data_IF_616221072420
#
_entry.id   IF_616221072420
#
_cell.length_a   1.000
_cell.length_b   1.000
_cell.length_c   1.000
_cell.angle_alpha   90.00
_cell.angle_beta   90.00
_cell.angle_gamma   90.00
#
_symmetry.space_group_name_H-M   'P 1'
#
loop_
_entity.id
_entity.type
_entity.pdbx_description
1 polymer ?
#
# COMPACT_ATOMS: atom_id res chain seq x y z
N UNK A 1 31.31 19.66 22.08
CA UNK A 1 32.22 18.13 22.48
C UNK A 1 31.98 17.02 21.76
N UNK A 2 32.67 16.20 21.14
CA UNK A 2 32.25 15.21 20.03
C UNK A 2 31.55 14.28 21.33
N UNK A 3 30.61 13.25 20.70
CA UNK A 3 29.95 11.98 21.32
C UNK A 3 31.08 11.00 22.18
N UNK A 4 31.09 10.33 23.23
CA UNK A 4 31.89 9.28 23.66
C UNK A 4 31.57 7.90 22.71
N UNK A 5 32.10 7.03 22.52
CA UNK A 5 31.68 5.55 22.12
C UNK A 5 30.30 5.47 22.62
N UNK A 6 30.36 5.71 24.31
CA UNK A 6 29.37 5.39 24.74
C UNK A 6 27.90 5.91 24.81
N UNK A 7 28.10 7.12 24.18
CA UNK A 7 27.09 7.73 23.40
C UNK A 7 26.43 7.33 22.11
N UNK A 8 27.55 7.27 21.77
CA UNK A 8 27.24 6.56 19.81
C UNK A 8 26.41 5.02 20.32
N UNK A 9 27.16 3.98 20.99
CA UNK A 9 26.40 2.91 21.46
C UNK A 9 25.12 3.26 22.16
N UNK A 10 24.65 4.15 22.99
CA UNK A 10 23.78 3.95 23.41
C UNK A 10 22.67 4.63 22.02
N UNK A 11 22.54 5.35 21.23
CA UNK A 11 22.46 5.73 20.11
C UNK A 11 22.12 4.41 19.57
N UNK A 12 22.71 3.74 19.59
CA UNK A 12 22.09 2.43 18.33
C UNK A 12 21.60 1.97 19.06
N UNK A 13 21.64 1.23 20.42
CA UNK A 13 20.54 0.66 21.09
C UNK A 13 19.31 1.47 21.01
N UNK A 14 19.00 2.36 21.38
CA UNK A 14 17.81 3.42 20.72
C UNK A 14 17.60 3.19 19.81
N UNK A 15 18.03 3.14 18.59
CA UNK A 15 17.35 2.80 17.38
C UNK A 15 17.41 1.56 17.05
N UNK A 16 17.97 0.26 17.68
CA UNK A 16 17.22 -0.85 17.66
C UNK A 16 16.14 -1.20 18.27
N UNK A 17 15.69 -0.44 19.56
CA UNK A 17 14.33 -0.59 20.34
C UNK A 17 13.68 0.42 18.79
N UNK A 18 13.47 1.19 18.33
CA UNK A 18 13.06 2.31 17.22
C UNK A 18 12.82 1.25 16.28
N UNK A 19 13.38 0.38 15.85
CA UNK A 19 12.84 -0.54 14.73
C UNK A 19 12.82 -1.96 14.88
N UNK A 20 12.76 -2.08 16.72
CA UNK A 20 11.50 -2.91 16.72
C UNK A 20 10.10 -2.95 17.14
N UNK A 21 10.41 -1.68 17.62
CA UNK A 21 8.91 -0.73 17.77
C UNK A 21 8.07 -0.89 16.59
N UNK A 22 9.01 -0.19 15.56
CA UNK A 22 7.97 0.02 13.80
C UNK A 22 7.55 -1.47 13.08
N UNK A 23 8.89 -2.06 13.43
CA UNK A 23 8.31 -3.69 13.03
C UNK A 23 7.24 -3.98 13.38
N UNK A 24 7.11 -4.02 15.05
CA UNK A 24 5.57 -4.38 15.90
C UNK A 24 4.31 -3.64 15.50
N UNK A 25 4.78 -2.98 15.34
CA UNK A 25 3.29 -1.96 14.58
C UNK A 25 3.08 -2.03 13.06
N UNK A 26 4.06 -2.58 12.23
CA UNK A 26 3.89 -3.32 10.63
C UNK A 26 2.88 -4.50 10.32
N UNK A 27 3.58 -5.50 11.90
CA UNK A 27 2.60 -6.70 11.69
C UNK A 27 1.08 -6.16 12.17
N UNK A 28 1.29 -5.17 13.25
CA UNK A 28 -0.12 -5.39 13.45
C UNK A 28 -1.09 -4.59 12.24
N UNK A 29 -0.57 -3.44 11.87
CA UNK A 29 -0.90 -2.68 10.51
C UNK A 29 -1.39 -4.12 9.53
N UNK A 30 -0.36 -5.11 9.11
CA UNK A 30 -0.66 -6.20 7.87
C UNK A 30 -2.17 -6.69 8.45
N UNK A 31 -1.66 -7.05 10.10
CA UNK A 31 -3.19 -8.10 9.92
C UNK A 31 -4.11 -7.22 9.92
N UNK A 32 -4.59 -5.92 10.32
CA UNK A 32 -5.55 -5.22 9.99
C UNK A 32 -5.71 -5.12 8.69
N UNK A 33 -4.98 -4.88 7.66
CA UNK A 33 -5.52 -5.03 6.45
C UNK A 33 -5.42 -6.05 5.96
N UNK A 34 -4.96 -7.39 6.63
CA UNK A 34 -5.51 -8.81 5.80
C UNK A 34 -7.00 -8.93 6.18
N UNK A 35 -7.72 -8.67 7.57
CA UNK A 35 -9.04 -8.71 7.70
C UNK A 35 -9.70 -8.10 6.92
N UNK A 36 -9.16 -6.65 6.33
CA UNK A 36 -10.13 -5.30 5.78
C UNK A 36 -10.30 -5.92 4.55
N UNK A 37 -9.18 -6.73 4.23
CA UNK A 37 -9.32 -7.56 2.69
C UNK A 37 -10.04 -8.35 2.12
N UNK A 38 -9.91 -9.47 3.21
CA UNK A 38 -11.28 -10.03 3.56
C UNK A 38 -12.68 -9.97 3.82
N UNK A 39 -12.65 -9.12 4.33
CA UNK A 39 -13.87 -8.31 4.31
C UNK A 39 -14.40 -7.55 2.81
N UNK A 40 -13.57 -7.05 2.42
CA UNK A 40 -13.86 -6.50 0.99
C UNK A 40 -13.94 -7.67 0.01
N UNK A 41 -13.37 -8.87 0.14
CA UNK A 41 -13.31 -9.56 -1.64
C UNK A 41 -14.29 -9.97 -1.73
N UNK A 42 -15.27 -10.08 -1.12
CA UNK A 42 -16.59 -10.68 -1.64
C UNK A 42 -17.84 -9.59 -2.07
N UNK A 43 -17.31 -8.77 -2.38
CA UNK A 43 -18.33 -7.28 -2.71
C UNK A 43 -17.90 -6.40 -3.40
N UNK A 44 -16.84 -6.38 -4.17
CA UNK A 44 -16.26 -5.21 -5.09
C UNK A 44 -16.21 -5.57 -6.20
N UNK A 45 -15.89 -4.77 -7.44
CA UNK A 45 -16.20 -4.86 -8.83
C UNK A 45 -15.68 -3.83 -9.46
N UNK A 46 -14.30 -4.15 -10.16
CA UNK A 46 -13.61 -3.67 -11.42
C UNK A 46 -14.09 -2.52 -11.98
N UNK A 47 -14.05 -1.19 -12.13
CA UNK A 47 -14.31 -0.07 -13.14
C UNK A 47 -14.78 1.22 -12.97
N UNK A 48 -15.52 1.54 -13.79
CA UNK A 48 -16.35 3.36 -13.59
C UNK A 48 -17.81 3.27 -14.03
N UNK A 49 -18.84 3.43 -13.48
CA UNK A 49 -19.87 4.08 -13.47
C UNK A 49 -19.94 5.44 -14.42
N UNK A 50 -20.44 5.31 -15.48
CA UNK A 50 -21.36 6.15 -16.52
C UNK A 50 -22.29 6.99 -16.39
N UNK A 51 -22.40 7.84 -16.67
CA UNK A 51 -23.97 8.29 -17.00
C UNK A 51 -24.26 8.88 -18.55
N UNK A 52 -24.64 8.28 -19.03
CA UNK A 52 -25.05 8.25 -21.06
C UNK A 52 -25.76 8.55 -21.78
N UNK A 53 -26.55 9.26 -22.40
CA UNK A 53 -27.26 9.06 -23.29
C UNK A 53 -26.51 8.35 -24.46
N UNK A 54 -27.75 7.33 -25.12
CA UNK A 54 -27.30 6.90 -26.27
C UNK A 54 -28.49 7.16 -27.84
N UNK A 55 -28.14 7.09 -28.62
CA UNK A 55 -29.01 6.63 -29.82
C UNK A 55 -29.16 5.73 -30.02
N UNK A 56 -30.65 5.58 -30.53
CA UNK A 56 -31.03 3.65 -31.40
C UNK A 56 -30.69 3.55 -32.24
N UNK A 57 -31.96 2.60 -32.82
CA UNK A 57 -31.41 1.87 -34.50
C UNK A 57 -31.91 3.12 -35.25
N UNK A 58 -31.44 3.19 -36.37
CA UNK A 58 -30.98 4.25 -37.25
C UNK A 58 -32.23 5.17 -37.65
N UNK A 59 -33.27 4.48 -37.30
CA UNK A 59 -34.82 5.13 -37.96
C UNK A 59 -35.59 5.67 -36.35
N UNK A 60 -35.12 5.68 -35.68
CA UNK A 60 -34.90 6.19 -34.43
C UNK A 60 -35.68 7.92 -34.54
N UNK A 61 -36.83 8.31 -33.78
CA UNK A 61 -37.13 9.62 -33.91
C UNK A 61 -36.02 10.69 -33.35
N UNK A 62 -35.68 9.68 -32.23
CA UNK A 62 -34.19 10.30 -30.97
C UNK A 62 -33.03 10.30 -31.47
N UNK A 63 -32.51 10.22 -32.45
CA UNK A 63 -31.68 10.60 -33.00
C UNK A 63 -31.32 11.79 -33.49
N UNK A 64 -32.35 12.83 -34.07
CA UNK A 64 -32.47 13.94 -34.35
C UNK A 64 -32.21 14.87 -32.81
N UNK A 65 -32.46 14.34 -31.55
CA UNK A 65 -31.85 15.11 -30.33
C UNK A 65 -30.82 14.28 -29.61
N UNK A 66 -31.47 14.83 -28.16
CA UNK A 66 -29.96 14.19 -27.09
C UNK A 66 -30.16 12.63 -27.52
N UNK A 67 -30.78 11.76 -27.73
CA UNK A 67 -30.93 10.52 -27.73
C UNK A 67 -31.59 10.17 -26.39
N UNK A 68 -31.51 8.74 -25.85
CA UNK A 68 -32.59 8.24 -25.01
C UNK A 68 -31.53 8.19 -23.68
N UNK A 69 -32.28 8.07 -22.51
CA UNK A 69 -31.45 8.12 -21.46
C UNK A 69 -31.62 9.17 -20.39
N UNK A 70 -31.11 9.60 -19.48
CA UNK A 70 -29.83 8.93 -19.08
C UNK A 70 -30.14 7.36 -18.98
N UNK A 71 -28.71 6.71 -19.48
CA UNK A 71 -28.72 5.43 -18.59
C UNK A 71 -27.35 5.39 -18.16
N UNK A 72 -26.98 4.20 -17.08
CA UNK A 72 -26.15 3.81 -16.21
C UNK A 72 -25.04 3.04 -17.00
N UNK A 73 -24.04 3.32 -17.58
CA UNK A 73 -23.29 1.88 -17.93
C UNK A 73 -22.07 1.70 -17.03
N UNK A 74 -21.29 0.80 -16.42
CA UNK A 74 -20.03 0.00 -15.91
C UNK A 74 -19.44 0.12 -16.99
N UNK A 75 -18.10 0.35 -16.99
CA UNK A 75 -16.98 0.38 -18.24
C UNK A 75 -16.11 -0.10 -17.07
N UNK A 76 -15.01 -1.31 -17.63
CA UNK A 76 -14.05 -2.17 -17.35
C UNK A 76 -13.26 -2.18 -18.47
N UNK A 77 -11.74 -2.55 -17.68
CA UNK A 77 -10.98 -3.17 -18.70
C UNK A 77 -10.88 -4.87 -18.77
N UNK A 78 -10.79 -5.36 -19.32
CA UNK A 78 -10.28 -6.55 -19.29
C UNK A 78 -9.16 -7.02 -20.14
N UNK A 79 -8.49 -8.54 -20.42
CA UNK A 79 -7.63 -9.02 -21.48
C UNK A 79 -7.93 -8.62 -22.57
N UNK A 80 -9.32 -8.68 -22.97
CA UNK A 80 -9.53 -8.28 -24.48
C UNK A 80 -9.89 -6.80 -24.70
N UNK A 81 -9.54 -5.93 -24.02
CA UNK A 81 -9.59 -4.68 -24.01
C UNK A 81 -11.13 -3.76 -23.23
N UNK A 82 -11.56 -2.83 -23.11
CA UNK A 82 -12.53 -2.00 -22.79
C UNK A 82 -14.05 -2.41 -23.01
N UNK A 83 -14.69 -3.12 -21.92
CA UNK A 83 -15.95 -3.28 -21.77
C UNK A 83 -16.83 -2.53 -21.24
N UNK A 84 -18.18 -2.70 -21.68
CA UNK A 84 -19.55 -1.83 -20.85
C UNK A 84 -20.48 -3.04 -20.91
N UNK A 85 -21.41 -2.58 -19.76
CA UNK A 85 -22.59 -3.01 -19.42
C UNK A 85 -23.49 -2.26 -19.02
N UNK A 86 -24.61 -2.26 -19.89
CA UNK A 86 -25.64 -1.16 -18.86
C UNK A 86 -26.10 -2.11 -17.21
N UNK A 87 -26.14 -0.67 -16.44
CA UNK A 87 -27.02 -1.01 -15.55
C UNK A 87 -28.00 0.01 -14.94
N UNK A 88 -29.00 -1.46 -14.09
CA UNK A 88 -30.19 -0.64 -14.27
C UNK A 88 -30.39 0.64 -12.83
N UNK A 89 -31.65 1.35 -12.91
CA UNK A 89 -31.25 2.57 -11.85
C UNK A 89 -31.30 2.09 -10.57
N UNK A 90 -31.86 0.74 -10.08
CA UNK A 90 -32.37 -0.54 -8.99
C UNK A 90 -30.95 -0.76 -8.30
N UNK A 91 -29.81 -1.00 -9.18
CA UNK A 91 -28.66 -1.67 -8.79
C UNK A 91 -27.58 -0.51 -8.94
N UNK A 92 -27.86 0.71 -9.04
CA UNK A 92 -26.58 2.07 -9.25
C UNK A 92 -26.15 1.98 -8.24
N UNK A 93 -26.64 2.09 -6.82
CA UNK A 93 -26.11 2.38 -5.54
C UNK A 93 -25.36 0.70 -5.09
N UNK A 94 -25.89 0.11 -5.38
CA UNK A 94 -24.60 -1.17 -4.87
C UNK A 94 -23.70 -1.76 -6.19
N UNK A 95 -23.54 -1.03 -7.02
CA UNK A 95 -22.36 -0.73 -8.08
C UNK A 95 -21.86 0.21 -7.42
N UNK A 96 -21.97 1.45 -7.19
CA UNK A 96 -21.20 2.25 -6.84
C UNK A 96 -20.62 2.13 -5.25
N UNK A 97 -20.91 1.11 -4.38
CA UNK A 97 -20.53 0.81 -3.08
C UNK A 97 -19.14 -0.66 -3.71
N UNK A 98 -19.78 -1.32 -4.71
CA UNK A 98 -18.63 -2.21 -4.94
C UNK A 98 -17.45 -1.69 -5.57
N UNK A 99 -17.85 -0.66 -6.79
CA UNK A 99 -16.53 0.20 -7.03
C UNK A 99 -15.73 0.73 -5.71
N UNK A 100 -16.58 1.31 -4.88
CA UNK A 100 -15.62 2.31 -4.08
C UNK A 100 -15.10 1.10 -2.79
N UNK A 101 -15.55 -0.30 -2.84
CA UNK A 101 -14.83 -1.19 -2.31
C UNK A 101 -13.94 -1.40 -2.69
N UNK A 102 -13.31 -1.83 -4.25
CA UNK A 102 -12.66 -2.39 -5.30
C UNK A 102 -11.55 -1.20 -4.94
N UNK A 103 -11.97 0.18 -5.20
CA UNK A 103 -10.62 1.14 -4.91
C UNK A 103 -9.98 1.26 -3.81
N UNK A 104 -10.87 0.83 -2.75
CA UNK A 104 -10.29 0.41 -1.12
C UNK A 104 -9.21 -0.70 -1.18
N UNK A 105 -10.02 -1.78 -1.46
CA UNK A 105 -8.94 -3.00 -1.65
C UNK A 105 -7.94 -2.79 -2.59
N UNK A 106 -7.42 -2.21 -3.74
CA UNK A 106 -6.51 -1.74 -4.91
C UNK A 106 -5.29 -1.30 -3.17
N UNK A 107 -5.87 -0.32 -2.90
CA UNK A 107 -5.14 1.32 -1.52
C UNK A 107 -4.13 -0.04 -0.94
N UNK A 108 -5.35 -1.05 -0.10
CA UNK A 108 -4.54 -1.47 1.12
C UNK A 108 -4.36 -3.00 0.63
N UNK A 109 -4.40 -3.40 -0.27
CA UNK A 109 -3.33 -4.68 -1.25
C UNK A 109 -1.90 -4.18 -1.77
N UNK A 110 -2.01 -2.49 -2.54
CA UNK A 110 -0.66 -2.32 -2.21
C UNK A 110 -0.25 -1.70 -1.39
N UNK A 111 -0.64 -1.56 0.13
CA UNK A 111 0.41 -1.20 1.57
C UNK A 111 0.54 -2.16 1.77
N UNK A 112 -0.25 -3.42 1.72
CA UNK A 112 0.19 -4.62 2.69
C UNK A 112 1.52 -5.19 1.97
N UNK A 113 1.54 -5.04 0.50
CA UNK A 113 2.66 -5.45 0.00
C UNK A 113 4.17 -5.03 0.30
N UNK A 114 3.85 -3.47 0.74
CA UNK A 114 4.74 -2.73 0.69
C UNK A 114 5.31 -3.03 2.46
N UNK A 115 4.21 -3.54 2.96
CA UNK A 115 4.57 -3.71 4.08
C UNK A 115 5.55 -5.06 3.99
N UNK A 116 4.61 -6.52 3.70
CA UNK A 116 5.47 -7.57 3.59
C UNK A 116 6.68 -7.32 3.19
N UNK A 117 7.22 -6.84 2.08
CA UNK A 117 8.78 -6.34 1.39
C UNK A 117 9.31 -5.95 2.61
N UNK A 118 8.75 -4.58 3.57
CA UNK A 118 9.87 -3.87 4.83
C UNK A 118 10.06 -5.36 5.60
N UNK A 119 9.02 -6.36 5.86
CA UNK A 119 9.40 -7.20 6.89
C UNK A 119 9.89 -8.55 6.63
N UNK A 120 10.06 -8.62 5.51
CA UNK A 120 10.82 -10.00 4.91
C UNK A 120 11.95 -9.57 4.94
N UNK A 121 12.79 -8.49 4.35
CA UNK A 121 14.26 -8.23 4.17
C UNK A 121 15.06 -6.87 4.84
N UNK A 122 13.76 -5.77 5.24
CA UNK A 122 14.05 -5.03 5.20
C UNK A 122 14.64 -4.51 6.57
N UNK A 123 14.00 -5.50 7.90
CA UNK A 123 13.99 -5.25 9.00
C UNK A 123 15.29 -5.58 9.09
N UNK A 124 15.62 -6.77 8.60
CA UNK A 124 17.13 -7.47 8.94
C UNK A 124 18.09 -6.97 8.50
N UNK A 125 17.94 -6.27 7.18
CA UNK A 125 18.71 -5.67 6.80
C UNK A 125 19.11 -4.18 7.81
N UNK A 126 18.13 -3.49 8.38
CA UNK A 126 18.65 -2.42 9.12
C UNK A 126 19.39 -2.62 10.27
N UNK A 127 19.29 -4.13 11.15
CA UNK A 127 19.46 -4.64 12.29
C UNK A 127 20.83 -4.82 11.86
N UNK A 128 21.53 -5.38 10.57
CA UNK A 128 22.75 -5.59 10.14
C UNK A 128 23.50 -4.57 10.14
N UNK A 129 23.07 -3.39 9.83
CA UNK A 129 23.67 -1.81 9.68
C UNK A 129 23.78 -1.41 11.00
N UNK A 130 23.15 -1.43 11.73
CA UNK A 130 23.12 -1.21 13.15
C UNK A 130 24.23 -2.05 13.77
N UNK A 131 24.23 -3.62 13.84
CA UNK A 131 25.35 -4.26 14.55
C UNK A 131 26.47 -4.01 13.79
N UNK A 132 26.57 -3.78 12.21
CA UNK A 132 28.07 -3.25 11.66
C UNK A 132 28.63 -1.93 12.22
N UNK A 133 28.15 -1.23 12.52
CA UNK A 133 28.27 0.45 13.64
C UNK A 133 28.84 0.03 14.85
N UNK A 134 28.11 -0.81 16.09
CA UNK A 134 28.76 -1.58 16.87
C UNK A 134 30.02 -2.22 16.46
N UNK A 135 30.26 -3.06 15.48
CA UNK A 135 31.74 -3.90 15.86
C UNK A 135 32.95 -2.36 15.11
N UNK A 136 32.22 -1.41 14.33
CA UNK A 136 33.66 -0.89 14.12
C UNK A 136 33.57 0.37 14.93
N UNK A 137 32.61 0.90 16.23
CA UNK A 137 32.77 1.65 17.33
C UNK A 137 33.81 0.80 18.34
N UNK A 138 33.59 -0.41 18.28
CA UNK A 138 34.35 -1.48 19.39
C UNK A 138 36.14 -1.72 18.41
N UNK A 139 36.37 -2.08 17.18
CA UNK A 139 37.46 -2.17 16.58
C UNK A 139 38.02 -0.48 16.92
N UNK A 140 37.26 0.68 16.49
CA UNK A 140 38.29 1.83 16.64
C UNK A 140 38.37 2.36 18.62
N UNK A 141 37.74 1.76 19.58
CA UNK A 141 38.10 1.73 20.57
C UNK A 141 38.94 0.92 20.91
N UNK A 142 39.35 -0.42 20.60
CA UNK A 142 40.31 -1.34 20.71
C UNK A 142 41.61 -0.63 19.76
N UNK A 143 41.53 0.08 18.99
CA UNK A 143 42.68 0.71 18.27
C UNK A 143 43.30 1.98 19.21
N UNK A 144 42.29 3.10 19.32
CA UNK A 144 42.50 3.81 20.50
C UNK A 144 42.94 3.51 21.69
N UNK A 145 42.62 2.40 22.46
CA UNK A 145 43.12 2.21 23.75
C UNK A 145 44.91 1.22 23.65
N UNK A 146 44.70 0.44 22.38
CA UNK A 146 46.26 0.11 22.05
C UNK A 146 47.32 0.87 21.74
N UNK A 147 47.13 2.20 20.89
CA UNK A 147 47.87 2.94 21.07
C UNK A 147 47.91 3.84 22.05
N UNK A 148 47.08 4.45 22.72
CA UNK A 148 47.70 5.22 24.48
C UNK A 148 48.57 4.12 24.90
N UNK A 149 48.31 2.73 25.42
CA UNK A 149 49.35 1.96 26.03
C UNK A 149 50.66 1.73 25.38
N UNK A 150 51.19 2.36 24.13
CA UNK A 150 52.55 1.68 23.61
C UNK A 150 53.06 3.35 23.22
N UNK A 151 52.94 4.51 24.34
CA UNK A 151 53.34 5.64 23.97
C UNK A 151 53.73 5.86 25.76
#
# INVERSE_FOLDING_TARGET
MEPTVADELAMINIKRRQLWLLEKRQKERLAEIEERLAALAGDMEPGSLHLQRVKCGPNCKCNNGTGHGPYYFLYRWTPGGQVKRYVRKSEVERIRRRLSNYREYRVLAKEAHSIEEFLDVGVAIADIRLGAKVTALLEKTVKDTCRSKGA
#
